data_IF_135608350852
#
_entry.id   IF_135608350852
#
_cell.length_a   1.000
_cell.length_b   1.000
_cell.length_c   1.000
_cell.angle_alpha   90.00
_cell.angle_beta   90.00
_cell.angle_gamma   90.00
#
_symmetry.space_group_name_H-M   'P 1'
#
loop_
_entity.id
_entity.type
_entity.pdbx_description
1 polymer ?
#
# COMPACT_ATOMS: atom_id res chain seq x y z
N UNK A 1 6.09 23.25 -1.11
CA UNK A 1 6.08 22.39 -0.41
C UNK A 1 6.74 20.99 -1.00
N UNK A 2 7.89 20.14 -0.19
CA UNK A 2 8.62 19.31 -0.59
C UNK A 2 8.14 18.18 0.39
N UNK A 3 8.56 16.67 -0.32
CA UNK A 3 7.64 15.25 1.10
C UNK A 3 9.13 14.41 0.43
N UNK A 4 9.16 13.71 1.88
CA UNK A 4 10.02 12.69 2.23
C UNK A 4 9.29 11.60 2.24
N UNK A 5 9.53 10.76 1.18
CA UNK A 5 8.41 9.24 1.53
C UNK A 5 9.80 8.21 1.72
N UNK A 6 9.38 7.51 3.12
CA UNK A 6 9.72 6.50 3.54
C UNK A 6 9.72 4.94 3.04
N UNK A 7 10.29 4.75 2.29
CA UNK A 7 10.00 3.76 1.62
C UNK A 7 11.21 2.27 1.91
N UNK A 8 12.20 2.20 2.88
CA UNK A 8 13.36 1.34 3.55
C UNK A 8 13.12 0.01 3.68
N UNK A 9 11.25 -0.36 3.89
CA UNK A 9 11.34 -1.52 4.49
C UNK A 9 11.19 -3.07 3.80
N UNK A 10 11.86 -3.84 4.22
CA UNK A 10 12.06 -5.45 3.35
C UNK A 10 10.72 -5.86 2.95
N UNK A 11 9.13 -5.03 3.40
CA UNK A 11 7.83 -5.46 3.02
C UNK A 11 7.56 -6.85 3.73
N UNK A 12 8.52 -7.77 4.27
CA UNK A 12 8.36 -9.16 4.92
C UNK A 12 6.87 -10.04 5.16
N UNK A 13 5.94 -9.03 5.94
CA UNK A 13 4.83 -9.61 6.08
C UNK A 13 3.69 -9.56 4.98
N UNK A 14 3.90 -8.74 3.57
CA UNK A 14 3.32 -9.01 2.80
C UNK A 14 4.09 -10.35 1.44
N UNK A 15 5.23 -10.88 1.91
CA UNK A 15 5.54 -12.20 1.12
C UNK A 15 4.68 -13.21 0.96
N UNK A 16 4.22 -13.85 -0.14
CA UNK A 16 5.30 -13.47 -0.83
C UNK A 16 5.32 -12.68 -1.98
N UNK A 17 4.26 -11.86 -2.00
CA UNK A 17 4.41 -10.87 -3.02
C UNK A 17 5.74 -10.11 -3.13
N UNK A 18 6.39 -9.61 -2.25
CA UNK A 18 7.76 -8.83 -1.83
C UNK A 18 8.58 -9.80 -2.08
N UNK A 19 8.91 -11.07 -2.41
CA UNK A 19 9.89 -11.99 -2.55
C UNK A 19 10.62 -11.20 -3.84
N UNK A 20 9.98 -11.00 -4.77
CA UNK A 20 10.61 -10.83 -6.09
C UNK A 20 10.61 -8.72 -6.28
N UNK A 21 9.90 -8.50 -5.46
CA UNK A 21 9.17 -6.60 -5.46
C UNK A 21 9.21 -6.49 -4.60
N UNK A 22 9.76 -4.85 -4.89
CA UNK A 22 10.01 -3.98 -3.31
C UNK A 22 8.63 -3.63 -2.83
N UNK A 23 8.09 -3.24 -1.92
CA UNK A 23 6.98 -2.69 -1.66
C UNK A 23 6.13 -1.69 -2.37
N UNK A 24 7.25 -0.97 -2.55
CA UNK A 24 6.33 0.25 -2.80
C UNK A 24 5.75 0.16 -4.27
N UNK A 25 6.35 -0.75 -5.10
CA UNK A 25 6.01 -1.21 -6.39
C UNK A 25 5.28 -2.33 -6.59
N UNK A 26 4.94 -3.25 -5.92
CA UNK A 26 4.14 -3.77 -6.14
C UNK A 26 2.25 -3.17 -6.60
N UNK A 27 2.46 -4.08 -7.46
CA UNK A 27 1.00 -3.64 -8.07
C UNK A 27 -0.19 -3.55 -7.09
N UNK A 28 -0.90 -2.63 -7.49
CA UNK A 28 -2.09 -2.65 -6.36
C UNK A 28 -3.65 -1.53 -7.39
N UNK A 29 -4.24 -2.61 -8.00
CA UNK A 29 -5.49 -2.22 -8.73
C UNK A 29 -4.39 -2.39 -9.96
N UNK A 30 -4.61 -1.21 -10.62
CA UNK A 30 -3.87 -1.08 -12.15
C UNK A 30 -2.46 -0.10 -12.10
N UNK A 31 -1.74 -0.06 -10.86
CA UNK A 31 -0.45 0.66 -10.86
C UNK A 31 0.23 0.37 -10.01
N UNK A 32 1.66 0.59 -9.26
CA UNK A 32 2.30 0.32 -8.64
C UNK A 32 1.73 1.01 -7.37
N UNK A 33 1.78 0.49 -6.12
CA UNK A 33 1.20 0.83 -4.92
C UNK A 33 1.62 2.27 -4.43
N UNK A 34 3.03 3.11 -4.78
CA UNK A 34 3.10 4.09 -4.23
C UNK A 34 2.97 5.18 -5.12
N UNK A 35 2.06 4.81 -6.68
CA UNK A 35 1.91 5.66 -7.61
C UNK A 35 0.64 6.56 -6.93
N UNK A 36 -0.63 5.74 -5.65
CA UNK A 36 -1.51 6.35 -5.10
C UNK A 36 -1.27 7.54 -4.62
N UNK A 37 0.14 7.02 -3.68
CA UNK A 37 0.84 8.31 -2.46
C UNK A 37 1.20 9.94 -3.55
N UNK A 38 1.86 9.08 -4.93
CA UNK A 38 2.58 9.93 -5.37
C UNK A 38 0.97 11.22 -5.80
N UNK A 39 0.38 10.30 -6.41
CA UNK A 39 -1.17 11.22 -7.09
C UNK A 39 -1.68 11.94 -6.07
N UNK A 40 -1.78 11.29 -4.66
CA UNK A 40 -2.31 12.13 -3.76
C UNK A 40 -1.77 13.36 -3.29
N UNK A 41 -0.77 13.05 -3.15
CA UNK A 41 0.62 14.30 -3.20
C UNK A 41 0.38 15.40 -3.90
N UNK A 42 0.18 15.35 -5.44
CA UNK A 42 -0.14 16.31 -6.15
C UNK A 42 -1.55 17.10 -6.58
N UNK A 43 -2.37 16.48 -6.12
CA UNK A 43 -3.70 16.49 -5.59
C UNK A 43 -3.56 18.07 -4.44
N UNK A 44 -2.83 18.02 -3.73
CA UNK A 44 -2.41 18.71 -3.05
C UNK A 44 -1.30 19.47 -3.17
N UNK A 45 -1.06 19.32 -4.58
CA UNK A 45 0.17 20.72 -4.53
C UNK A 45 1.72 20.20 -4.62
N UNK A 46 1.89 19.64 -4.64
CA UNK A 46 3.07 18.84 -3.49
C UNK A 46 3.55 17.73 -4.83
N UNK A 47 4.45 18.42 -5.49
CA UNK A 47 5.25 17.58 -6.73
C UNK A 47 6.59 17.47 -6.65
N UNK A 48 7.37 18.10 -5.22
CA UNK A 48 8.62 17.46 -5.54
C UNK A 48 8.95 16.68 -4.06
N UNK A 49 9.51 15.46 -4.17
CA UNK A 49 9.51 14.19 -3.86
C UNK A 49 10.86 13.99 -3.64
N UNK A 50 11.04 13.47 -2.37
CA UNK A 50 12.31 12.68 -1.89
C UNK A 50 11.98 10.72 -1.60
N UNK A 51 12.52 10.07 -2.20
CA UNK A 51 12.28 8.67 -1.84
C UNK A 51 13.36 8.34 -1.16
N UNK A 52 13.13 8.19 0.43
CA UNK A 52 14.26 7.57 1.07
C UNK A 52 14.19 6.22 0.95
N UNK A 53 14.80 5.49 0.13
CA UNK A 53 14.88 4.15 -0.07
C UNK A 53 16.34 3.29 0.47
N UNK A 54 15.98 2.07 1.11
CA UNK A 54 16.74 0.91 1.96
C UNK A 54 16.92 0.05 0.71
N UNK A 55 16.40 -1.23 0.96
CA UNK A 55 15.83 -2.55 -0.08
C UNK A 55 15.70 -1.98 -1.32
N UNK A 56 16.70 -2.84 -2.49
CA UNK A 56 16.05 -2.91 -3.85
C UNK A 56 15.83 -1.01 -4.32
N UNK A 57 16.42 -0.12 -4.05
CA UNK A 57 16.42 1.43 -4.25
C UNK A 57 16.46 1.37 -5.92
N UNK A 58 17.35 0.64 -6.63
CA UNK A 58 16.86 0.35 -8.14
C UNK A 58 16.12 0.00 -8.87
N UNK A 59 15.62 -0.85 -8.20
CA UNK A 59 14.13 -2.03 -8.97
C UNK A 59 12.96 -0.75 -8.81
N UNK A 60 13.13 0.36 -7.37
CA UNK A 60 11.50 1.23 -7.12
C UNK A 60 12.22 2.35 -8.65
N UNK A 61 13.57 2.83 -8.66
CA UNK A 61 13.91 3.87 -9.79
C UNK A 61 13.32 3.36 -11.35
N UNK A 62 13.71 2.04 -11.27
CA UNK A 62 13.28 1.21 -12.57
C UNK A 62 11.78 1.46 -12.64
N UNK A 63 11.04 1.43 -11.61
CA UNK A 63 9.57 1.27 -12.15
C UNK A 63 8.93 2.82 -12.47
N UNK A 64 9.69 3.89 -11.00
CA UNK A 64 8.76 5.13 -11.33
C UNK A 64 9.45 6.26 -11.74
N UNK A 65 11.02 5.61 -12.44
CA UNK A 65 11.63 6.88 -13.33
C UNK A 65 11.85 8.35 -12.15
N UNK A 66 12.26 9.24 -13.07
CA UNK A 66 11.63 10.51 -12.52
C UNK A 66 10.90 11.25 -12.18
N UNK A 67 10.00 10.09 -12.05
CA UNK A 67 8.48 10.90 -11.67
C UNK A 67 7.45 11.75 -13.09
N UNK A 68 7.61 12.29 -13.75
CA UNK A 68 8.17 13.18 -14.66
C UNK A 68 5.95 12.53 -15.56
N UNK A 69 6.20 11.04 -15.34
CA UNK A 69 4.74 10.71 -15.91
C UNK A 69 3.69 10.74 -14.94
N UNK A 70 3.78 10.78 -13.86
CA UNK A 70 2.97 11.53 -12.93
C UNK A 70 3.01 13.26 -12.67
N UNK A 71 3.47 13.99 -13.38
CA UNK A 71 3.63 15.52 -12.95
C UNK A 71 4.55 15.65 -12.00
N UNK A 72 5.81 14.68 -11.18
CA UNK A 72 5.96 14.81 -9.91
C UNK A 72 7.19 14.63 -10.04
N UNK A 73 8.56 15.82 -9.36
CA UNK A 73 10.06 15.77 -9.36
C UNK A 73 10.12 14.57 -8.44
N UNK A 74 10.59 13.32 -9.15
CA UNK A 74 11.31 12.47 -7.87
C UNK A 74 12.98 12.34 -7.52
N UNK A 75 13.26 12.31 -6.39
CA UNK A 75 14.57 12.43 -6.28
C UNK A 75 15.14 11.33 -5.45
N UNK A 76 15.62 10.32 -5.14
CA UNK A 76 15.88 9.38 -4.67
C UNK A 76 17.64 9.65 -3.90
N UNK A 77 17.03 8.87 -2.34
CA UNK A 77 18.31 8.77 -1.73
C UNK A 77 18.08 7.62 -1.53
N UNK A 78 19.28 7.00 -1.14
CA UNK A 78 19.45 5.41 -0.55
C UNK A 78 20.53 5.28 0.16
N UNK A 79 19.91 5.26 1.25
CA UNK A 79 20.67 4.22 2.45
C UNK A 79 21.59 3.35 2.73
N UNK A 80 22.55 3.46 3.16
CA UNK A 80 23.72 2.17 2.84
C UNK A 80 23.16 0.73 4.18
N UNK A 81 23.02 1.76 4.87
CA UNK A 81 22.09 0.41 6.19
C UNK A 81 21.06 1.24 6.79
N UNK A 82 19.97 0.51 7.22
CA UNK A 82 18.67 1.14 8.05
C UNK A 82 19.28 2.04 9.04
N UNK A 83 18.41 3.20 8.93
CA UNK A 83 19.14 4.52 9.65
C UNK A 83 17.38 4.57 11.33
N UNK A 84 16.41 3.70 10.57
CA UNK A 84 15.19 3.95 11.77
C UNK A 84 14.20 4.97 11.04
N UNK A 85 13.24 5.62 11.11
CA UNK A 85 12.43 6.91 11.00
C UNK A 85 13.03 8.44 10.79
N UNK A 86 13.47 8.34 11.89
CA UNK A 86 14.60 9.98 12.02
C UNK A 86 15.60 9.45 11.45
N UNK A 87 16.47 8.66 11.54
CA UNK A 87 17.92 9.04 10.88
C UNK A 87 17.53 7.97 9.46
N UNK A 88 17.06 8.10 8.85
CA UNK A 88 16.67 8.30 7.33
C UNK A 88 15.95 10.22 7.20
N UNK A 89 15.61 10.48 7.44
CA UNK A 89 15.60 11.93 7.44
C UNK A 89 17.07 12.69 7.65
N UNK A 90 17.60 12.24 8.62
CA UNK A 90 18.79 12.50 9.19
C UNK A 90 19.99 12.64 8.27
N UNK A 91 19.81 11.31 7.55
CA UNK A 91 20.94 11.15 6.31
C UNK A 91 20.18 12.18 4.79
N UNK A 92 18.89 12.60 4.47
CA UNK A 92 18.96 13.25 3.55
C UNK A 92 18.74 14.56 4.18
N UNK A 93 19.17 15.02 4.99
CA UNK A 93 19.03 16.80 5.70
C UNK A 93 19.40 17.65 4.60
N UNK A 94 20.36 17.29 4.12
CA UNK A 94 20.63 18.44 3.09
C UNK A 94 19.51 18.46 1.48
N UNK A 95 18.92 17.62 1.89
CA UNK A 95 17.94 17.70 0.60
C UNK A 95 16.67 18.35 0.72
N UNK A 96 16.66 18.70 2.19
CA UNK A 96 15.15 19.24 2.89
C UNK A 96 15.31 20.51 2.95
N UNK A 97 13.77 20.90 2.81
CA UNK A 97 13.94 22.17 2.81
C UNK A 97 13.13 22.70 4.47
N UNK A 98 13.30 23.81 4.62
CA UNK A 98 13.15 23.99 6.24
C UNK A 98 11.83 23.81 6.53
N UNK A 99 10.56 23.44 5.89
CA UNK A 99 9.20 22.96 6.29
C UNK A 99 9.07 21.45 5.25
N UNK A 100 8.69 20.42 5.39
CA UNK A 100 8.55 19.53 4.69
C UNK A 100 7.38 18.41 5.19
N UNK A 101 6.60 17.55 4.47
CA UNK A 101 6.23 16.38 4.42
C UNK A 101 7.02 15.33 4.88
N UNK A 102 7.24 14.41 5.82
CA UNK A 102 7.10 13.08 6.10
C UNK A 102 6.04 11.96 5.36
N UNK A 103 6.55 10.79 4.92
CA UNK A 103 5.16 9.98 5.26
C UNK A 103 5.53 8.82 5.13
N UNK A 104 5.22 7.97 5.45
CA UNK A 104 5.20 6.20 5.65
C UNK A 104 4.69 5.71 4.26
N UNK A 105 5.82 5.00 3.71
CA UNK A 105 5.40 4.58 1.89
C UNK A 105 4.53 3.24 1.76
N UNK A 106 3.95 3.29 3.06
CA UNK A 106 3.05 1.95 2.70
C UNK A 106 1.64 2.02 3.33
N UNK A 107 1.37 3.20 3.49
CA UNK A 107 -0.11 3.51 4.08
C UNK A 107 -1.04 4.06 2.22
N UNK A 108 -2.05 3.57 2.66
CA UNK A 108 -3.23 4.02 1.70
C UNK A 108 -3.91 5.35 2.59
N UNK A 109 -4.46 6.54 1.78
CA UNK A 109 -5.19 7.31 2.48
C UNK A 109 -5.44 8.54 1.57
N UNK A 110 -6.26 9.69 2.39
CA UNK A 110 -6.91 10.78 1.44
C UNK A 110 -7.12 11.82 2.52
N UNK A 111 -6.13 11.54 3.52
CA UNK A 111 -6.04 12.39 4.20
C UNK A 111 -5.61 14.11 4.04
N UNK A 112 -6.93 15.14 3.87
CA UNK A 112 -6.57 16.38 3.37
C UNK A 112 -5.02 17.04 3.91
N UNK A 113 -3.88 17.04 3.32
CA UNK A 113 -2.61 17.85 3.74
C UNK A 113 -2.83 19.26 3.83
N UNK A 114 -3.36 19.68 2.72
CA UNK A 114 -3.91 20.89 2.69
C UNK A 114 -4.29 21.74 4.22
N UNK A 115 -5.36 21.11 4.88
CA UNK A 115 -6.05 21.61 6.08
C UNK A 115 -4.81 20.89 6.88
N UNK A 116 -3.99 19.69 6.93
CA UNK A 116 -3.32 19.55 8.07
C UNK A 116 -1.74 20.72 7.48
N UNK A 117 -1.50 20.67 6.95
CA UNK A 117 -0.80 22.03 6.64
C UNK A 117 -1.08 23.48 7.03
N UNK A 118 -2.22 23.34 6.88
CA UNK A 118 -2.74 24.60 7.24
C UNK A 118 -2.33 24.55 8.83
N UNK A 119 -3.18 24.04 9.40
CA UNK A 119 -3.19 23.88 11.15
C UNK A 119 -1.54 23.79 11.47
N UNK A 120 -0.73 23.21 10.78
CA UNK A 120 0.85 23.68 11.50
C UNK A 120 0.95 25.11 11.48
N UNK A 121 0.82 25.48 10.88
CA UNK A 121 1.21 27.08 10.07
C UNK A 121 0.56 28.03 11.85
N UNK A 122 -1.27 27.54 11.37
CA UNK A 122 -1.65 28.23 12.46
C UNK A 122 -0.99 28.03 13.73
N UNK A 123 -0.49 26.66 14.21
CA UNK A 123 -0.67 26.61 15.82
C UNK A 123 1.23 26.93 16.23
N UNK A 124 1.96 27.15 14.77
CA UNK A 124 3.61 27.48 14.48
C UNK A 124 4.45 26.05 15.49
N UNK A 125 3.55 24.93 14.71
CA UNK A 125 4.18 24.13 15.51
C UNK A 125 5.48 23.43 15.27
N UNK A 126 6.03 22.57 15.61
CA UNK A 126 7.37 22.44 15.41
C UNK A 126 7.32 20.67 14.40
N UNK A 127 6.41 19.95 14.83
CA UNK A 127 5.48 18.91 14.35
C UNK A 127 4.13 19.07 14.55
N UNK A 128 3.71 18.38 12.90
CA UNK A 128 2.24 17.62 13.21
C UNK A 128 1.85 16.49 12.75
N UNK A 129 1.61 15.80 13.03
CA UNK A 129 1.13 14.17 13.24
C UNK A 129 -0.84 14.36 12.56
N UNK A 130 -0.66 13.74 11.12
CA UNK A 130 -2.01 13.08 10.83
C UNK A 130 -2.32 11.87 12.01
N UNK A 131 -3.82 12.24 12.22
CA UNK A 131 -3.82 11.09 13.23
C UNK A 131 -5.39 10.71 12.86
N UNK A 132 -5.92 9.37 13.13
CA UNK A 132 -6.87 8.78 12.58
C UNK A 132 -7.37 8.34 13.40
N UNK A 133 -8.86 7.59 13.35
CA UNK A 133 -9.21 6.59 14.84
C UNK A 133 -9.80 5.30 13.87
N UNK A 134 -8.65 4.50 14.82
CA UNK A 134 -8.61 2.76 14.41
C UNK A 134 -9.49 2.26 15.23
N UNK A 135 -9.86 0.60 14.89
CA UNK A 135 -10.82 -0.31 16.06
C UNK A 135 -9.87 -1.15 16.62
N UNK A 136 -8.41 -1.56 16.42
CA UNK A 136 -7.79 -2.03 17.33
C UNK A 136 -5.99 -0.68 17.42
N UNK A 137 -5.92 -0.13 18.15
CA UNK A 137 -4.58 0.97 18.00
C UNK A 137 -3.40 -0.20 18.66
N UNK A 138 -3.67 -0.82 18.99
CA UNK A 138 -2.49 -1.59 19.15
C UNK A 138 -0.93 -1.85 18.12
N UNK A 139 -0.99 -2.14 17.48
CA UNK A 139 -0.14 -1.87 16.49
C UNK A 139 0.44 -0.81 15.89
N UNK A 140 0.15 0.30 16.54
CA UNK A 140 0.20 1.69 16.24
C UNK A 140 1.27 2.94 16.95
N UNK A 141 1.39 4.02 17.15
CA UNK A 141 1.42 5.42 17.91
C UNK A 141 0.23 5.43 18.06
N UNK A 142 -0.17 5.62 19.16
CA UNK A 142 -1.01 5.80 19.81
C UNK A 142 -1.10 7.43 20.65
N UNK A 143 -2.13 8.28 20.34
CA UNK A 143 -2.05 9.75 20.69
C UNK A 143 -3.10 10.11 21.34
N UNK A 144 -2.53 11.08 22.28
CA UNK A 144 -3.29 11.73 22.82
C UNK A 144 -3.18 13.34 22.97
N UNK A 145 -4.46 13.74 23.17
CA UNK A 145 -4.52 15.77 22.58
C UNK A 145 -4.87 16.11 23.89
N UNK A 146 -4.70 17.24 24.16
CA UNK A 146 -5.39 18.35 24.58
C UNK A 146 -6.27 19.52 23.81
N UNK A 147 -6.71 19.73 24.30
CA UNK A 147 -8.55 20.86 23.58
C UNK A 147 -7.78 21.66 22.63
N UNK A 148 -6.42 22.23 22.72
CA UNK A 148 -5.85 22.77 21.64
C UNK A 148 -5.32 22.22 20.30
N UNK A 149 -5.21 20.47 20.72
CA UNK A 149 -4.51 19.67 19.60
C UNK A 149 -3.17 19.22 19.77
N UNK A 150 -2.71 19.84 20.79
CA UNK A 150 -1.21 19.68 21.51
C UNK A 150 -1.18 18.27 21.62
N UNK A 151 0.29 17.51 21.53
CA UNK A 151 -0.42 16.38 21.81
C UNK A 151 0.50 16.16 23.40
N UNK A 152 -0.51 15.50 24.36
CA UNK A 152 -0.38 15.42 25.79
C UNK A 152 0.56 13.88 25.83
N UNK A 153 0.29 12.61 25.06
CA UNK A 153 1.15 11.88 24.93
C UNK A 153 1.21 10.92 23.82
N UNK A 154 2.90 10.29 23.57
CA UNK A 154 2.52 10.02 22.47
C UNK A 154 3.15 8.20 23.07
N UNK A 155 2.56 7.16 22.67
CA UNK A 155 2.93 5.61 22.78
C UNK A 155 2.94 5.15 21.98
N UNK A 156 4.34 4.47 21.31
CA UNK A 156 4.56 3.72 20.63
C UNK A 156 4.08 1.87 20.46
N UNK A 157 2.83 1.50 20.06
CA UNK A 157 2.62 0.07 20.64
C UNK A 157 2.25 -0.34 21.36
N UNK A 158 1.06 0.55 22.10
CA UNK A 158 0.59 0.07 23.50
C UNK A 158 0.14 -1.14 23.75
N UNK A 159 0.73 -2.03 25.15
CA UNK A 159 -0.41 -3.04 25.37
C UNK A 159 -1.76 -2.52 25.49
N UNK A 160 -2.62 -3.39 25.65
CA UNK A 160 -3.88 -3.86 25.73
C UNK A 160 -4.95 -3.02 26.87
N UNK A 161 -4.09 -2.73 27.68
CA UNK A 161 -3.95 -2.25 29.03
C UNK A 161 -3.95 -0.83 28.94
N UNK A 162 -3.19 0.09 27.99
CA UNK A 162 -2.66 1.22 28.04
C UNK A 162 -3.80 1.64 26.94
N UNK A 163 -5.01 0.84 26.38
CA UNK A 163 -5.61 1.70 25.18
C UNK A 163 -6.93 2.15 25.69
N UNK A 164 -6.75 3.25 26.20
CA UNK A 164 -7.93 4.67 26.30
C UNK A 164 -8.54 5.37 25.59
N UNK A 165 -7.86 5.63 24.31
CA UNK A 165 -8.06 6.28 23.01
C UNK A 165 -7.98 5.30 21.66
N UNK A 166 -9.04 6.04 20.36
CA UNK A 166 -8.54 4.88 19.07
C UNK A 166 -7.97 5.70 17.73
N UNK A 167 -7.16 7.13 18.84
CA UNK A 167 -6.65 7.87 17.76
C UNK A 167 -4.73 7.03 17.79
N UNK A 168 -4.82 7.28 16.48
CA UNK A 168 -3.21 6.54 15.85
C UNK A 168 -2.58 7.65 15.34
N UNK A 169 -1.12 7.55 14.97
CA UNK A 169 -0.49 8.28 14.35
C UNK A 169 -0.63 7.60 12.44
N UNK A 170 -0.99 8.91 12.25
CA UNK A 170 -1.39 8.12 10.41
C UNK A 170 -0.24 8.15 9.37
N UNK A 171 1.23 8.24 9.78
CA UNK A 171 2.11 7.95 9.40
C UNK A 171 2.49 9.22 8.01
N UNK A 172 1.54 10.07 8.23
CA UNK A 172 1.45 11.62 7.49
C UNK A 172 2.21 12.31 8.36
N UNK A 173 3.56 13.58 8.60
CA UNK A 173 3.75 14.57 9.40
C UNK A 173 4.38 15.73 8.57
N UNK A 174 3.60 16.78 8.85
CA UNK A 174 4.34 18.09 8.71
C UNK A 174 5.30 18.30 9.94
N UNK A 175 6.45 19.04 9.43
CA UNK A 175 7.78 19.23 10.28
C UNK A 175 8.11 20.26 9.75
N UNK A 176 9.28 21.08 10.94
CA UNK A 176 10.25 22.24 10.92
C UNK A 176 11.36 21.22 10.80
N UNK A 177 11.95 21.84 10.14
CA UNK A 177 13.52 21.06 9.48
C UNK A 177 14.46 20.98 11.25
N UNK A 178 14.74 22.47 11.92
CA UNK A 178 14.75 22.12 12.94
C UNK A 178 14.86 20.83 13.98
N UNK A 179 13.47 20.09 14.02
CA UNK A 179 13.42 18.81 14.58
C UNK A 179 14.89 17.84 14.48
N UNK A 180 15.31 18.16 13.57
CA UNK A 180 16.59 16.97 13.03
C UNK A 180 17.96 17.16 13.86
N UNK A 181 17.81 18.33 14.34
CA UNK A 181 19.11 18.68 15.26
C UNK A 181 18.74 17.53 16.63
N UNK A 182 17.25 17.20 16.72
CA UNK A 182 17.49 16.07 18.09
C UNK A 182 18.04 14.95 17.42
N UNK A 183 18.14 14.47 15.73
CA UNK A 183 18.54 13.66 15.41
C UNK A 183 20.19 13.35 15.71
N UNK A 184 20.77 12.31 16.43
CA UNK A 184 22.46 12.18 16.21
C UNK A 184 22.59 11.54 14.62
N UNK A 185 23.51 12.24 14.03
CA UNK A 185 24.30 12.13 12.82
C UNK A 185 24.75 10.36 13.12
N UNK A 186 24.55 9.59 11.55
CA UNK A 186 24.94 8.15 11.42
C UNK A 186 24.09 6.93 12.39
N UNK A 187 23.64 7.13 13.25
CA UNK A 187 22.71 6.53 13.90
C UNK A 187 21.18 5.78 13.49
N UNK A 188 21.09 4.42 14.18
CA UNK A 188 19.62 4.60 13.85
C UNK A 188 19.09 5.08 14.93
N UNK A 189 18.06 5.65 14.44
CA UNK A 189 16.90 6.49 15.15
C UNK A 189 15.52 6.53 14.85
N UNK A 190 14.57 5.79 15.46
CA UNK A 190 12.88 6.19 15.19
C UNK A 190 12.36 7.79 15.97
N UNK A 191 12.09 7.98 14.80
CA UNK A 191 11.09 9.33 15.27
C UNK A 191 9.65 8.87 16.36
N UNK A 192 9.29 8.02 16.22
CA UNK A 192 8.09 7.27 16.97
C UNK A 192 8.73 7.39 18.35
N UNK A 193 9.37 6.92 18.95
CA UNK A 193 10.16 6.33 19.96
C UNK A 193 11.02 7.41 20.43
N UNK A 194 11.75 8.16 19.85
CA UNK A 194 13.12 9.07 20.60
C UNK A 194 12.83 10.16 20.03
N UNK A 195 12.08 10.81 19.27
CA UNK A 195 12.09 12.16 18.79
C UNK A 195 10.60 12.85 19.10
N UNK A 196 9.25 11.99 19.01
CA UNK A 196 8.17 12.50 19.97
C UNK A 196 7.84 12.54 20.66
N UNK A 197 8.45 11.89 22.10
CA UNK A 197 8.67 12.02 23.42
C UNK A 197 9.27 13.03 23.94
N UNK A 198 10.28 13.62 22.99
CA UNK A 198 11.06 15.11 23.35
C UNK A 198 10.02 16.35 22.65
N UNK A 199 9.74 16.23 21.32
CA UNK A 199 8.67 17.63 21.40
C UNK A 199 7.18 17.49 22.02
N UNK A 200 6.83 16.14 22.62
CA UNK A 200 5.67 16.32 23.68
C UNK A 200 5.71 17.51 24.69
N UNK A 201 4.72 18.77 24.88
CA UNK A 201 4.30 19.68 25.41
C UNK A 201 5.77 20.70 24.86
N UNK A 202 6.59 20.83 23.71
CA UNK A 202 7.02 21.56 23.40
C UNK A 202 7.35 22.11 21.20
N UNK A 203 5.71 21.60 21.04
CA UNK A 203 5.35 22.23 19.62
C UNK A 203 4.90 21.49 18.84
N UNK A 204 4.60 19.48 19.30
CA UNK A 204 3.99 18.37 18.69
C UNK A 204 2.63 18.70 18.89
N UNK A 205 1.85 18.42 17.70
CA UNK A 205 0.37 18.78 17.63
C UNK A 205 -0.25 17.75 16.52
N UNK A 206 -1.36 17.18 16.96
CA UNK A 206 -1.86 16.43 16.47
C UNK A 206 -2.89 16.85 15.55
N UNK A 207 -3.54 16.54 13.79
CA UNK A 207 -4.30 16.74 12.88
C UNK A 207 -5.40 15.49 13.12
N UNK A 208 -6.44 15.33 13.73
CA UNK A 208 -7.54 14.24 13.78
C UNK A 208 -8.23 14.43 12.72
N UNK A 209 -7.68 13.16 11.74
CA UNK A 209 -8.73 13.21 10.29
C UNK A 209 -9.61 11.74 10.41
N UNK A 210 -10.94 11.53 9.99
CA UNK A 210 -12.31 10.83 9.88
C UNK A 210 -11.92 10.17 8.68
N UNK A 211 -10.37 10.72 7.59
CA UNK A 211 -10.44 10.39 6.21
C UNK A 211 -10.06 8.94 5.82
N UNK A 212 -9.84 8.24 5.05
CA UNK A 212 -9.92 6.65 4.97
C UNK A 212 -8.41 6.50 4.93
N UNK A 213 -8.31 5.24 5.53
CA UNK A 213 -6.46 4.79 6.28
C UNK A 213 -6.17 3.62 6.01
N UNK A 214 -5.26 3.19 5.54
CA UNK A 214 -5.04 1.59 5.59
C UNK A 214 -3.50 1.27 5.34
N UNK A 215 -2.68 0.86 6.18
CA UNK A 215 -1.82 0.22 6.45
C UNK A 215 -1.84 -1.15 5.53
N UNK A 216 -0.66 -0.92 3.90
CA UNK A 216 -1.18 -2.20 3.37
C UNK A 216 0.78 -3.33 3.93
N UNK A 217 -0.30 -3.44 4.83
CA UNK A 217 1.36 -4.64 5.37
C UNK A 217 1.48 -6.01 5.51
N UNK A 218 0.24 -6.87 4.93
CA UNK A 218 -0.01 -8.36 4.71
C UNK A 218 -0.75 -8.13 3.49
N UNK A 219 -1.13 -9.78 3.33
CA UNK A 219 -1.95 -9.88 1.72
C UNK A 219 -3.58 -9.64 2.09
N UNK A 220 -3.66 -9.84 3.46
CA UNK A 220 -5.36 -9.45 3.56
C UNK A 220 -5.51 -7.89 3.81
N UNK A 221 -4.74 -7.35 4.33
CA UNK A 221 -4.75 -5.77 4.01
C UNK A 221 -4.25 -5.15 2.16
N UNK A 222 -3.43 -6.07 1.66
CA UNK A 222 -3.37 -5.35 0.61
C UNK A 222 -5.11 -5.84 -0.16
N UNK A 223 -5.30 -7.08 -0.36
CA UNK A 223 -6.78 -7.73 -0.60
C UNK A 223 -8.03 -6.50 -0.38
N UNK A 224 -7.86 -6.18 0.90
CA UNK A 224 -8.55 -5.01 1.57
C UNK A 224 -9.00 -3.84 0.82
N UNK A 225 -7.37 -3.17 0.85
CA UNK A 225 -6.89 -1.92 -0.01
C UNK A 225 -7.19 -1.77 -1.24
N UNK A 226 -7.60 -3.01 -2.12
CA UNK A 226 -7.65 -3.04 -3.48
C UNK A 226 -9.48 -3.25 -3.60
N UNK A 227 -9.54 -3.57 -2.20
CA UNK A 227 -11.48 -4.01 -2.66
C UNK A 227 -11.58 -2.56 -2.53
N UNK A 228 -11.25 -2.03 -1.40
CA UNK A 228 -11.89 -0.10 -1.14
C UNK A 228 -11.56 0.63 -2.38
N UNK A 229 -10.67 0.81 -2.68
CA UNK A 229 -10.21 1.46 -3.99
C UNK A 229 -11.61 1.23 -5.15
N UNK A 230 -11.51 -0.22 -5.48
CA UNK A 230 -12.45 -0.14 -6.38
C UNK A 230 -13.94 -0.35 -6.58
N UNK A 231 -14.16 -0.36 -4.54
CA UNK A 231 -15.77 -0.03 -3.92
C UNK A 231 -15.73 1.91 -4.19
N UNK A 232 -14.89 2.53 -4.06
CA UNK A 232 -15.07 3.71 -4.03
C UNK A 232 -14.67 4.64 -2.61
N UNK A 233 -14.35 3.53 -1.41
CA UNK A 233 -14.10 4.03 -0.01
C UNK A 233 -12.99 4.88 -0.03
N UNK A 234 -12.38 4.90 -0.74
CA UNK A 234 -11.00 6.25 -0.78
C UNK A 234 -10.81 6.81 -1.88
N UNK A 235 -10.45 7.86 -1.93
CA UNK A 235 -10.23 8.79 -3.73
C UNK A 235 -9.38 8.64 -4.00
N UNK A 236 -9.43 8.11 -5.22
CA UNK A 236 -8.32 7.81 -6.47
C UNK A 236 -8.96 7.81 -7.77
N UNK A 237 -8.02 8.05 -8.95
CA UNK A 237 -8.56 8.42 -9.58
C UNK A 237 -8.47 6.78 -10.51
N UNK A 238 -9.09 6.25 -9.74
CA UNK A 238 -9.17 4.76 -10.35
C UNK A 238 -10.88 4.50 -10.33
N UNK A 239 -11.40 5.58 -9.37
CA UNK A 239 -12.90 5.97 -9.55
C UNK A 239 -13.69 6.37 -10.90
N UNK A 240 -13.07 7.28 -11.25
CA UNK A 240 -13.14 7.65 -12.46
C UNK A 240 -13.53 6.31 -14.21
N UNK A 241 -12.19 5.89 -13.64
CA UNK A 241 -11.91 4.86 -14.80
C UNK A 241 -13.42 3.75 -14.70
N UNK A 242 -13.53 3.42 -13.68
CA UNK A 242 -15.20 2.87 -12.81
C UNK A 242 -16.18 3.43 -13.67
N UNK A 243 -16.41 4.00 -13.75
CA UNK A 243 -17.59 4.79 -14.12
C UNK A 243 -18.86 4.84 -13.82
N UNK A 244 -19.71 5.03 -13.48
CA UNK A 244 -21.17 4.74 -13.19
C UNK A 244 -21.52 3.45 -12.98
N UNK A 245 -21.11 2.22 -13.31
CA UNK A 245 -21.49 0.89 -13.55
C UNK A 245 -20.17 0.40 -12.80
N UNK A 246 -19.68 0.94 -12.12
CA UNK A 246 -18.36 0.63 -11.03
C UNK A 246 -18.01 -0.75 -11.79
N UNK A 247 -17.36 -0.65 -13.50
CA UNK A 247 -16.53 -1.60 -14.29
C UNK A 247 -16.02 -1.10 -15.14
N UNK A 248 -14.38 -1.06 -15.35
CA UNK A 248 -13.34 -1.09 -15.62
C UNK A 248 -12.88 -2.36 -16.80
N UNK A 249 -13.28 -2.08 -17.91
CA UNK A 249 -13.15 -3.41 -19.05
C UNK A 249 -11.88 -2.32 -20.39
N UNK A 250 -10.50 -2.62 -20.10
CA UNK A 250 -10.24 -2.50 -21.40
C UNK A 250 -10.52 -2.72 -22.39
N UNK A 251 -10.44 -1.87 -23.38
CA UNK A 251 -11.02 -2.20 -25.21
C UNK A 251 -10.05 -3.33 -25.98
N UNK A 252 -8.80 -3.56 -25.70
CA UNK A 252 -8.63 -5.01 -25.88
C UNK A 252 -8.69 -6.26 -25.20
N UNK A 253 -9.45 -6.02 -24.32
CA UNK A 253 -9.76 -7.69 -23.47
C UNK A 253 -10.38 -8.12 -24.01
N UNK A 254 -11.11 -9.80 -24.37
CA UNK A 254 -11.94 -10.48 -24.88
C UNK A 254 -12.45 -11.01 -23.57
N UNK A 255 -13.75 -10.74 -23.42
CA UNK A 255 -14.58 -10.95 -22.27
C UNK A 255 -16.29 -11.52 -22.97
N UNK A 256 -15.96 -13.06 -22.70
CA UNK A 256 -16.86 -13.57 -23.67
C UNK A 256 -16.95 -14.09 -21.77
N UNK A 257 -16.99 -14.45 -21.04
CA UNK A 257 -17.80 -14.46 -19.70
C UNK A 257 -18.65 -13.92 -19.09
N UNK A 258 -19.62 -14.14 -18.01
CA UNK A 258 -20.15 -12.91 -17.44
C UNK A 258 -19.41 -11.97 -16.39
N UNK A 259 -19.44 -10.92 -16.42
CA UNK A 259 -18.97 -10.18 -15.47
C UNK A 259 -19.85 -9.30 -14.64
N UNK A 260 -19.88 -9.11 -13.18
CA UNK A 260 -20.23 -8.60 -12.00
C UNK A 260 -19.43 -7.31 -11.17
N UNK A 261 -19.73 -6.02 -11.31
CA UNK A 261 -19.33 -5.30 -10.33
C UNK A 261 -19.14 -5.19 -9.14
N UNK A 262 -18.24 -4.53 -8.82
CA UNK A 262 -17.12 -3.60 -9.27
C UNK A 262 -16.03 -4.32 -9.56
N UNK A 263 -14.91 -4.38 -10.74
CA UNK A 263 -14.38 -4.80 -11.42
C UNK A 263 -13.38 -4.49 -11.94
N UNK A 264 -11.95 -4.53 -12.52
CA UNK A 264 -11.21 -3.91 -13.07
C UNK A 264 -10.34 -5.23 -14.05
N UNK A 265 -10.44 -4.94 -15.64
CA UNK A 265 -10.38 -5.76 -16.46
C UNK A 265 -9.37 -5.12 -17.37
N UNK A 266 -8.30 -5.64 -17.43
CA UNK A 266 -7.23 -4.72 -18.08
C UNK A 266 -7.24 -5.07 -19.46
N UNK A 267 -5.86 -4.70 -19.87
CA UNK A 267 -5.13 -4.98 -21.49
C UNK A 267 -5.29 -6.28 -21.88
N UNK A 268 -5.22 -6.65 -23.06
CA UNK A 268 -5.09 -8.47 -22.85
C UNK A 268 -5.71 -9.11 -22.69
N UNK A 269 -6.81 -9.25 -21.61
CA UNK A 269 -7.02 -10.14 -20.81
C UNK A 269 -8.44 -10.96 -21.19
N UNK A 270 -8.17 -12.25 -21.10
CA UNK A 270 -9.06 -12.91 -22.02
C UNK A 270 -10.02 -14.01 -21.29
N UNK A 271 -11.46 -13.96 -20.88
CA UNK A 271 -12.12 -14.47 -20.40
C UNK A 271 -12.88 -15.55 -21.17
N UNK A 272 -12.95 -16.97 -20.73
CA UNK A 272 -13.39 -17.58 -21.91
C UNK A 272 -15.32 -17.74 -21.41
N UNK A 273 -15.84 -18.51 -22.58
CA UNK A 273 -17.25 -18.74 -22.00
C UNK A 273 -17.86 -19.40 -21.14
N UNK A 274 -19.09 -19.33 -20.72
CA UNK A 274 -19.14 -19.83 -19.19
C UNK A 274 -18.65 -19.47 -17.88
N UNK A 275 -17.59 -18.84 -17.85
CA UNK A 275 -16.74 -17.90 -16.92
C UNK A 275 -17.61 -17.18 -16.00
N UNK A 276 -17.53 -16.93 -14.40
CA UNK A 276 -17.96 -16.12 -13.72
C UNK A 276 -17.26 -15.29 -12.94
N UNK A 277 -16.74 -13.82 -13.67
CA UNK A 277 -15.75 -12.83 -12.55
C UNK A 277 -16.68 -12.24 -12.22
N UNK A 278 -16.86 -12.44 -10.41
CA UNK A 278 -17.67 -11.87 -9.39
C UNK A 278 -17.13 -11.00 -9.21
N UNK A 279 -17.83 -10.25 -8.28
CA UNK A 279 -17.45 -8.29 -7.82
C UNK A 279 -16.15 -8.59 -7.06
N UNK A 280 -15.59 -7.52 -6.69
CA UNK A 280 -14.33 -7.21 -6.14
C UNK A 280 -13.04 -8.03 -6.83
N UNK A 281 -13.03 -7.94 -8.51
CA UNK A 281 -12.11 -8.73 -9.15
C UNK A 281 -11.22 -7.70 -9.97
N UNK A 282 -10.00 -8.35 -9.78
CA UNK A 282 -8.94 -7.42 -10.27
C UNK A 282 -8.03 -8.57 -11.27
N UNK A 283 -8.21 -8.46 -12.53
CA UNK A 283 -7.68 -8.85 -13.77
C UNK A 283 -6.58 -7.58 -14.40
N UNK A 284 -5.26 -7.88 -13.91
CA UNK A 284 -3.99 -7.12 -14.79
C UNK A 284 -4.21 -7.71 -15.95
N UNK A 285 -2.83 -7.01 -16.70
CA UNK A 285 -2.46 -7.11 -18.21
C UNK A 285 -2.41 -8.32 -18.80
N UNK A 286 -2.44 -9.31 -19.77
CA UNK A 286 -2.92 -10.23 -20.36
C UNK A 286 -2.89 -11.82 -19.33
N UNK A 287 -4.00 -11.55 -18.79
CA UNK A 287 -4.69 -12.48 -17.78
C UNK A 287 -5.41 -13.53 -18.38
N UNK A 288 -5.41 -14.88 -18.49
CA UNK A 288 -6.09 -15.45 -19.20
C UNK A 288 -7.11 -16.73 -18.10
N UNK A 289 -8.79 -16.84 -18.05
CA UNK A 289 -9.20 -17.38 -17.87
C UNK A 289 -10.02 -18.06 -18.11
N UNK A 290 -9.96 -19.73 -17.72
CA UNK A 290 -10.19 -20.75 -18.62
C UNK A 290 -11.64 -21.06 -18.34
N UNK A 291 -12.76 -21.74 -19.26
CA UNK A 291 -13.82 -21.38 -19.42
C UNK A 291 -14.63 -22.40 -18.18
N UNK A 292 -15.84 -22.04 -17.71
CA UNK A 292 -16.51 -22.55 -16.50
C UNK A 292 -15.92 -21.80 -15.19
N UNK A 293 -15.02 -21.35 -15.29
CA UNK A 293 -13.80 -20.92 -14.14
C UNK A 293 -14.83 -19.65 -13.33
N UNK A 294 -14.74 -19.60 -12.13
CA UNK A 294 -15.31 -18.57 -11.17
C UNK A 294 -14.00 -17.57 -10.29
N UNK A 295 -14.46 -16.62 -10.56
CA UNK A 295 -13.23 -15.82 -9.91
C UNK A 295 -14.19 -14.31 -9.07
N UNK A 296 -13.59 -14.69 -8.14
CA UNK A 296 -14.68 -13.47 -6.54
C UNK A 296 -13.20 -13.05 -5.50
N UNK A 297 -13.96 -11.59 -5.56
CA UNK A 297 -12.73 -11.26 -4.69
C UNK A 297 -11.47 -11.44 -4.61
N UNK A 298 -10.91 -11.33 -5.86
CA UNK A 298 -9.52 -12.26 -6.04
C UNK A 298 -8.60 -10.75 -7.39
N UNK A 299 -7.65 -10.91 -6.76
CA UNK A 299 -6.14 -10.18 -7.56
C UNK A 299 -5.48 -11.36 -8.56
N UNK A 300 -5.74 -11.17 -9.26
CA UNK A 300 -4.66 -11.84 -10.65
C UNK A 300 -3.53 -10.98 -11.46
N UNK A 301 -2.55 -11.08 -11.02
CA UNK A 301 -1.51 -10.20 -11.81
C UNK A 301 -1.20 -10.46 -13.25
N UNK A 302 -0.35 -10.15 -13.59
CA UNK A 302 -0.23 -9.79 -15.42
C UNK A 302 0.49 -11.21 -15.60
N UNK A 303 -0.34 -11.56 -16.89
CA UNK A 303 0.30 -12.95 -17.32
C UNK A 303 -0.05 -14.29 -16.65
N UNK A 304 -1.23 -13.86 -15.54
CA UNK A 304 -0.76 -14.88 -15.34
C UNK A 304 -2.29 -16.05 -15.92
N UNK A 305 -2.14 -17.56 -15.80
CA UNK A 305 -2.83 -18.59 -16.90
C UNK A 305 -4.05 -19.27 -15.90
N UNK A 306 -5.33 -19.39 -15.94
CA UNK A 306 -5.65 -20.26 -15.22
C UNK A 306 -6.75 -20.57 -15.83
N UNK A 307 -6.42 -22.23 -15.56
CA UNK A 307 -7.37 -23.38 -16.55
C UNK A 307 -8.60 -23.24 -16.24
N UNK A 308 -9.35 -24.19 -16.92
CA UNK A 308 -10.91 -24.33 -17.04
C UNK A 308 -11.18 -25.15 -15.74
N UNK A 309 -13.03 -24.99 -15.52
CA UNK A 309 -13.46 -25.18 -14.07
C UNK A 309 -12.33 -25.04 -12.87
N UNK A 310 -11.62 -23.53 -12.61
CA UNK A 310 -10.96 -23.49 -11.66
C UNK A 310 -12.20 -22.84 -10.80
N UNK A 311 -11.74 -22.59 -9.48
CA UNK A 311 -12.38 -21.40 -7.96
C UNK A 311 -11.63 -20.54 -7.53
N UNK A 312 -11.70 -19.04 -7.68
CA UNK A 312 -10.90 -18.49 -7.08
C UNK A 312 -11.02 -17.14 -6.17
N UNK A 313 -11.41 -17.46 -5.23
CA UNK A 313 -12.00 -16.40 -4.28
C UNK A 313 -10.95 -16.13 -2.63
N UNK A 314 -11.43 -14.89 -2.47
CA UNK A 314 -10.73 -14.14 -1.33
C UNK A 314 -8.94 -14.51 -1.57
N UNK A 315 -8.37 -14.48 -2.77
CA UNK A 315 -7.11 -14.83 -2.81
C UNK A 315 -6.43 -13.91 -4.06
N UNK A 316 -4.90 -14.14 -3.64
CA UNK A 316 -4.06 -12.90 -4.91
C UNK A 316 -2.92 -14.21 -5.38
N UNK A 317 -3.01 -14.13 -6.97
CA UNK A 317 -2.20 -14.49 -7.59
C UNK A 317 -1.00 -13.98 -8.23
N UNK A 318 -0.06 -13.73 -8.23
CA UNK A 318 1.29 -12.90 -8.51
C UNK A 318 1.15 -13.02 -9.76
N UNK A 319 1.98 -12.55 -10.31
CA UNK A 319 2.62 -12.45 -12.02
C UNK A 319 3.19 -13.82 -12.55
N UNK A 320 2.48 -14.19 -13.79
CA UNK A 320 2.69 -15.31 -14.45
C UNK A 320 3.25 -16.98 -14.06
N UNK A 321 1.83 -16.99 -12.79
CA UNK A 321 1.36 -18.22 -12.54
C UNK A 321 0.71 -18.67 -13.59
N UNK A 322 1.11 -20.32 -13.23
CA UNK A 322 0.22 -20.95 -14.12
C UNK A 322 -0.38 -22.28 -13.38
N UNK A 323 -2.12 -22.26 -13.43
CA UNK A 323 -3.27 -22.54 -12.83
C UNK A 323 -3.87 -23.75 -13.51
N UNK A 324 -3.40 -24.95 -13.06
CA UNK A 324 -4.22 -26.24 -13.70
C UNK A 324 -5.38 -26.60 -13.29
N UNK A 325 -6.52 -27.04 -14.35
CA UNK A 325 -7.69 -27.28 -14.41
C UNK A 325 -8.21 -27.83 -13.07
N UNK A 326 -9.64 -27.21 -12.81
CA UNK A 326 -9.84 -27.51 -11.43
C UNK A 326 -9.70 -27.27 -10.26
N UNK A 327 -8.49 -26.48 -10.60
CA UNK A 327 -8.00 -26.29 -9.04
C UNK A 327 -8.70 -25.23 -8.48
N UNK A 328 -8.95 -25.00 -6.78
CA UNK A 328 -9.37 -24.20 -5.87
C UNK A 328 -8.20 -23.53 -5.33
N UNK A 329 -8.42 -22.14 -5.09
CA UNK A 329 -7.36 -20.80 -4.72
C UNK A 329 -8.71 -20.30 -3.78
N UNK A 330 -8.51 -20.60 -2.70
CA UNK A 330 -9.36 -19.88 -1.63
C UNK A 330 -8.99 -19.42 -0.40
N UNK A 331 -9.41 -18.69 0.35
CA UNK A 331 -9.30 -18.36 2.03
C UNK A 331 -7.98 -17.68 1.95
N UNK A 332 -7.87 -16.36 1.54
CA UNK A 332 -6.40 -16.05 1.80
C UNK A 332 -4.95 -16.30 1.35
N UNK A 333 -5.77 -17.29 0.02
CA UNK A 333 -4.46 -17.76 -0.50
C UNK A 333 -3.32 -17.04 -1.23
N UNK A 334 -2.13 -17.16 -1.43
CA UNK A 334 -1.31 -16.03 -1.77
C UNK A 334 -0.66 -17.09 -2.57
N UNK A 335 -0.37 -16.78 -4.03
CA UNK A 335 0.72 -17.00 -5.26
C UNK A 335 1.91 -16.56 -5.69
N UNK A 336 2.74 -16.77 -5.01
CA UNK A 336 3.99 -16.00 -5.67
C UNK A 336 4.21 -15.78 -7.18
N UNK A 337 5.10 -15.17 -7.74
CA UNK A 337 5.34 -15.04 -8.93
C UNK A 337 6.11 -16.22 -9.33
N UNK A 338 5.44 -16.52 -10.89
CA UNK A 338 5.61 -17.81 -11.44
C UNK A 338 5.75 -19.49 -10.69
N UNK A 339 4.50 -19.22 -10.13
CA UNK A 339 3.82 -20.55 -9.27
C UNK A 339 3.48 -21.17 -10.31
N UNK A 340 3.62 -22.38 -10.76
CA UNK A 340 2.78 -23.37 -11.95
C UNK A 340 2.20 -24.66 -10.57
N UNK A 341 0.85 -24.87 -10.64
CA UNK A 341 -0.24 -25.74 -9.73
C UNK A 341 -0.51 -26.51 -11.08
N UNK A 342 -0.47 -27.86 -11.26
CA UNK A 342 -1.01 -28.69 -11.72
C UNK A 342 -2.66 -28.93 -11.43
N UNK A 343 -3.34 -29.64 -12.15
CA UNK A 343 -4.42 -29.72 -12.20
C UNK A 343 -5.18 -30.17 -10.52
N UNK A 344 -6.82 -29.96 -10.57
CA UNK A 344 -6.71 -30.61 -8.96
C UNK A 344 -6.18 -30.52 -7.83
N UNK A 345 -5.98 -29.21 -7.76
CA UNK A 345 -4.95 -28.37 -6.25
C UNK A 345 -6.00 -28.30 -5.81
N UNK A 346 -6.08 -28.12 -4.09
CA UNK A 346 -7.01 -27.13 -3.35
C UNK A 346 -6.01 -25.94 -2.70
N UNK A 347 -5.97 -24.76 -2.78
CA UNK A 347 -5.04 -24.42 -1.88
C UNK A 347 -6.00 -23.41 -1.51
N UNK A 348 -6.05 -23.37 0.59
CA UNK A 348 -7.07 -22.29 1.32
C UNK A 348 -6.14 -22.19 2.13
N UNK A 349 -7.23 -21.42 3.31
CA UNK A 349 -6.73 -20.82 4.31
C UNK A 349 -5.17 -20.23 5.00
N UNK A 350 -5.08 -19.77 3.88
CA UNK A 350 -4.36 -18.32 4.16
C UNK A 350 -2.52 -18.97 3.81
N UNK A 351 -2.49 -19.98 2.42
CA UNK A 351 -1.32 -20.65 2.00
C UNK A 351 -0.52 -19.80 1.55
N UNK A 352 0.83 -19.92 1.78
CA UNK A 352 1.36 -18.54 1.15
C UNK A 352 2.39 -19.71 -0.01
N UNK A 353 1.98 -19.66 -1.19
CA UNK A 353 3.16 -20.30 -2.36
C UNK A 353 4.73 -19.65 -2.57
N UNK A 354 5.61 -19.67 -2.43
CA UNK A 354 6.99 -19.02 -2.65
C UNK A 354 7.01 -18.98 -3.94
N UNK A 355 7.49 -17.55 -4.96
CA UNK A 355 7.31 -17.41 -5.74
C UNK A 355 8.97 -18.50 -6.85
N UNK A 356 8.33 -19.17 -7.76
CA UNK A 356 8.94 -20.67 -9.00
C UNK A 356 8.18 -22.12 -8.39
N UNK A 357 7.76 -22.24 -7.65
CA UNK A 357 7.45 -23.50 -6.87
C UNK A 357 6.52 -23.97 -7.96
N UNK A 358 6.39 -25.14 -8.09
CA UNK A 358 5.86 -26.11 -9.00
C UNK A 358 5.45 -27.22 -8.36
N UNK A 359 4.11 -27.63 -8.45
CA UNK A 359 3.60 -28.32 -7.93
C UNK A 359 2.54 -29.28 -9.33
N UNK A 360 2.56 -30.81 -8.79
CA UNK A 360 1.97 -31.63 -9.68
C UNK A 360 0.43 -31.50 -9.36
N UNK A 361 -0.12 -32.40 -10.27
CA UNK A 361 -2.23 -32.71 -10.34
C UNK A 361 -1.90 -33.06 -8.81
N UNK A 362 -3.29 -32.96 -8.32
CA UNK A 362 -3.71 -32.91 -6.90
C UNK A 362 -2.62 -33.34 -5.71
N UNK A 363 -1.63 -32.30 -5.83
CA UNK A 363 -0.15 -32.36 -4.64
C UNK A 363 -0.66 -31.46 -3.30
N UNK A 364 -1.18 -31.01 -3.54
CA UNK A 364 -2.34 -30.35 -2.38
C UNK A 364 -3.76 -30.32 -2.39
N UNK A 365 -4.54 -31.00 -0.98
CA UNK A 365 -5.76 -31.43 -0.89
C UNK A 365 -6.39 -30.65 0.47
N UNK A 366 -6.09 -29.58 1.04
CA UNK A 366 -6.68 -28.88 2.23
C UNK A 366 -6.87 -27.59 2.10
#
# INVERSE_FOLDING_TARGET
MQAVILVGGEGKRLRPLTSTVPKPVVPLVDRPFISFMLEWLRQHGIDDVIMSCGFLATSVRNVLGDGSGLGIRLRFVEEPDPRGTAGALKFAEAMLDERFLMLNGDVLTDIDLTKQIAQHEQTGARATLALVPVADPTAYGLVHLEEDRSVRDFVEKPSSDRVDTNLISAGAYVLEREILELVPPGRHVSIEREVWPLLVGKGLYGFPSESYWLDIGTPERYLQGTFDIIEGNVETAVRERLGNDWLAIHADADVQGRVIPPAVIERGVRVSDGTHVGSLVVLADDVSIGAGSTVERAVILNGAEIGDSCTLRDCIVAAGCRVGARTQITGGAVLGEGVTLGADNVIARGARIFPGVALDDGAIKF
#
